data_IF_389670807149
#
_entry.id   IF_389670807149
#
_cell.length_a   1.000
_cell.length_b   1.000
_cell.length_c   1.000
_cell.angle_alpha   90.00
_cell.angle_beta   90.00
_cell.angle_gamma   90.00
#
_symmetry.space_group_name_H-M   'P 1'
#
loop_
_entity.id
_entity.type
_entity.pdbx_description
1 polymer ?
#
# COMPACT_ATOMS: atom_id res chain seq x y z
N UNK A 1 18.09 -2.53 -7.77
CA UNK A 1 17.48 -1.08 -8.67
C UNK A 1 17.64 -0.03 -7.39
N UNK A 2 18.14 1.31 -8.11
CA UNK A 2 18.31 2.46 -6.81
C UNK A 2 16.75 2.68 -5.73
N UNK A 3 17.71 2.22 -4.54
CA UNK A 3 16.70 2.73 -3.70
C UNK A 3 16.44 4.07 -3.46
N UNK A 4 17.55 5.29 -4.06
CA UNK A 4 17.45 6.18 -3.30
C UNK A 4 18.06 7.20 -4.50
N UNK A 5 17.23 7.92 -4.42
CA UNK A 5 17.51 9.48 -5.50
C UNK A 5 18.53 10.28 -5.08
N UNK A 6 18.89 10.95 -6.01
CA UNK A 6 20.68 11.71 -5.93
C UNK A 6 20.51 12.71 -4.53
N UNK A 7 19.26 13.47 -4.98
CA UNK A 7 18.44 14.24 -3.65
C UNK A 7 18.33 13.77 -2.33
N UNK A 8 17.98 12.57 -2.09
CA UNK A 8 18.05 11.84 -1.31
C UNK A 8 19.20 11.91 -0.23
N UNK A 9 20.25 10.98 -1.40
CA UNK A 9 21.65 10.97 -0.84
C UNK A 9 22.06 12.23 -0.20
N UNK A 10 21.92 13.47 -1.51
CA UNK A 10 22.58 14.41 -0.74
C UNK A 10 21.75 15.27 0.68
N UNK A 11 21.11 14.46 1.49
CA UNK A 11 19.86 15.60 1.98
C UNK A 11 20.63 14.58 3.52
N UNK A 12 20.59 13.00 3.44
CA UNK A 12 21.26 12.66 3.90
C UNK A 12 22.93 12.59 4.42
N UNK A 13 23.44 12.72 3.70
CA UNK A 13 24.96 13.20 3.79
C UNK A 13 25.00 14.40 4.65
N UNK A 14 24.27 15.31 4.82
CA UNK A 14 23.95 16.67 5.33
C UNK A 14 23.54 16.40 6.64
N UNK A 15 22.60 14.74 6.93
CA UNK A 15 22.04 15.21 8.15
C UNK A 15 20.47 15.40 8.11
N UNK A 16 19.88 15.49 6.86
CA UNK A 16 18.93 16.23 6.67
C UNK A 16 17.86 14.63 6.35
N UNK A 17 17.89 13.50 7.71
CA UNK A 17 17.40 12.59 7.15
C UNK A 17 15.51 12.71 6.72
N UNK A 18 14.69 13.71 7.91
CA UNK A 18 13.77 13.35 7.61
C UNK A 18 12.78 14.50 6.40
N UNK A 19 13.40 15.06 5.90
CA UNK A 19 13.55 15.60 4.67
C UNK A 19 13.76 14.17 3.52
N UNK A 20 14.61 13.72 4.09
CA UNK A 20 15.09 12.65 2.50
C UNK A 20 14.42 12.07 2.74
N UNK A 21 13.89 11.36 4.13
CA UNK A 21 12.03 10.55 4.07
C UNK A 21 11.25 11.19 2.94
N UNK A 22 10.83 12.51 3.45
CA UNK A 22 9.58 13.24 2.71
C UNK A 22 10.02 13.04 1.07
N UNK A 23 11.47 12.93 0.65
CA UNK A 23 11.75 12.74 -0.84
C UNK A 23 11.51 11.31 -1.63
N UNK A 24 11.50 10.38 -0.46
CA UNK A 24 11.30 9.38 -1.01
C UNK A 24 9.97 9.14 -1.67
N UNK A 25 9.18 9.74 -1.36
CA UNK A 25 7.44 9.65 -2.15
C UNK A 25 7.61 10.00 -3.50
N UNK A 26 8.86 10.63 -4.26
CA UNK A 26 9.10 11.25 -5.51
C UNK A 26 9.89 10.09 -6.15
N UNK A 27 10.54 9.49 -5.46
CA UNK A 27 11.38 8.75 -6.05
C UNK A 27 11.09 6.94 -6.34
N UNK A 28 10.90 6.96 -7.40
CA UNK A 28 10.15 5.95 -8.68
C UNK A 28 11.28 5.37 -10.00
N UNK A 29 11.93 4.61 -9.71
CA UNK A 29 13.36 4.40 -10.17
C UNK A 29 13.24 3.14 -11.57
N UNK A 30 11.78 4.14 -12.22
CA UNK A 30 11.38 3.44 -13.96
C UNK A 30 11.68 4.58 -14.38
N UNK A 31 11.60 4.11 -15.76
CA UNK A 31 11.39 5.35 -17.25
C UNK A 31 9.72 5.87 -17.06
N UNK A 32 9.44 7.20 -17.05
CA UNK A 32 8.32 8.33 -17.40
C UNK A 32 7.24 7.17 -18.03
N UNK A 33 7.90 6.62 -18.99
CA UNK A 33 6.60 5.93 -19.42
C UNK A 33 5.99 4.23 -19.09
N UNK A 34 6.62 4.25 -18.03
CA UNK A 34 6.31 2.89 -17.45
C UNK A 34 5.02 3.33 -16.41
N UNK A 35 4.17 2.26 -16.66
CA UNK A 35 2.44 2.43 -16.44
C UNK A 35 2.87 1.02 -14.91
N UNK A 36 2.49 2.14 -13.73
CA UNK A 36 2.66 2.00 -12.48
C UNK A 36 1.64 1.96 -11.68
N UNK A 37 0.77 0.45 -11.01
CA UNK A 37 0.46 0.26 -9.46
C UNK A 37 0.65 1.19 -8.13
N UNK A 38 -0.84 1.66 -8.14
CA UNK A 38 -0.67 1.76 -6.65
C UNK A 38 -1.33 0.96 -5.59
N UNK A 39 -1.09 0.05 -4.51
CA UNK A 39 -1.93 -0.66 -4.05
C UNK A 39 -2.00 -0.37 -2.27
N UNK A 40 -3.58 -0.11 -1.95
CA UNK A 40 -3.72 0.97 -0.95
C UNK A 40 -3.24 1.92 -1.40
N UNK A 41 -3.93 2.59 -1.86
CA UNK A 41 -3.75 4.27 -2.58
C UNK A 41 -3.67 4.86 -1.39
N UNK A 42 -5.11 4.73 -0.65
CA UNK A 42 -6.07 5.68 0.32
C UNK A 42 -5.72 7.40 -0.19
N UNK A 43 -5.99 8.39 0.00
CA UNK A 43 -6.49 9.73 0.66
C UNK A 43 -5.39 10.34 -0.41
N UNK A 44 -3.94 9.60 -0.42
CA UNK A 44 -2.83 10.96 -0.99
C UNK A 44 -1.96 9.58 -1.48
N UNK A 45 -2.30 9.12 -2.54
CA UNK A 45 -1.37 8.19 -3.57
C UNK A 45 -0.10 9.12 -3.57
N UNK A 46 0.80 7.88 -4.12
CA UNK A 46 2.39 8.13 -4.92
C UNK A 46 2.11 9.13 -6.28
N UNK A 47 2.72 10.26 -6.15
CA UNK A 47 2.43 11.09 -7.38
C UNK A 47 2.45 10.43 -8.52
N UNK A 48 3.89 9.48 -8.59
CA UNK A 48 4.32 8.87 -9.49
C UNK A 48 2.91 7.27 -9.83
N UNK A 49 2.42 7.13 -9.51
CA UNK A 49 1.01 6.66 -9.90
C UNK A 49 0.11 6.11 -10.73
N UNK A 50 0.28 5.37 -11.60
CA UNK A 50 -0.66 5.97 -13.05
C UNK A 50 -2.31 5.22 -12.80
N UNK A 51 -2.27 4.23 -12.04
CA UNK A 51 -3.78 3.64 -11.78
C UNK A 51 -3.57 3.17 -10.06
N UNK A 52 -4.52 3.22 -9.58
CA UNK A 52 -5.10 3.11 -8.20
C UNK A 52 -5.82 1.95 -7.90
N UNK A 53 -5.32 0.97 -7.02
CA UNK A 53 -6.08 -0.07 -6.39
C UNK A 53 -6.42 0.49 -4.69
N UNK A 54 -7.56 0.45 -4.12
CA UNK A 54 -8.02 -0.10 -2.29
C UNK A 54 -9.13 -0.82 -1.82
N UNK A 55 -8.98 -1.45 -1.08
CA UNK A 55 -10.07 -1.86 -0.74
C UNK A 55 -11.42 -1.71 -0.51
N UNK A 56 -11.29 -0.27 -0.07
CA UNK A 56 -12.84 0.31 0.52
C UNK A 56 -12.61 1.76 -0.01
N UNK A 57 -13.83 2.33 0.05
CA UNK A 57 -14.18 3.49 -0.44
C UNK A 57 -14.05 4.31 1.03
N UNK A 58 -14.01 3.74 2.20
CA UNK A 58 -14.27 4.78 3.47
C UNK A 58 -13.46 3.38 4.38
N UNK A 59 -12.17 4.10 5.07
CA UNK A 59 -11.76 2.95 6.05
C UNK A 59 -11.17 3.72 7.30
N UNK A 60 -11.23 3.25 8.61
CA UNK A 60 -10.14 3.88 10.07
C UNK A 60 -8.57 4.16 9.70
N UNK A 61 -8.48 3.05 8.90
CA UNK A 61 -7.24 3.40 8.66
C UNK A 61 -6.76 4.54 8.21
N UNK A 62 -7.41 5.29 6.93
CA UNK A 62 -7.34 6.47 6.75
C UNK A 62 -7.49 7.50 7.56
N UNK A 63 -7.78 7.12 9.12
CA UNK A 63 -8.33 8.14 9.96
C UNK A 63 -9.66 8.77 8.89
N UNK A 64 -10.65 8.12 8.19
CA UNK A 64 -11.58 8.46 7.65
C UNK A 64 -12.02 9.57 6.62
N UNK A 65 -10.24 9.56 6.52
CA UNK A 65 -9.90 10.86 4.86
C UNK A 65 -10.86 9.36 3.58
N UNK A 66 -10.90 10.58 2.84
CA UNK A 66 -11.65 9.90 1.34
C UNK A 66 -10.86 9.25 0.73
N UNK A 67 -11.28 8.31 -0.37
CA UNK A 67 -10.37 7.69 -0.99
C UNK A 67 -9.91 9.09 -1.95
N UNK A 68 -8.96 9.47 -2.19
CA UNK A 68 -8.43 9.45 -3.63
C UNK A 68 -8.99 8.92 -4.85
N UNK A 69 -9.37 9.38 -6.16
CA UNK A 69 -10.00 9.11 -7.30
C UNK A 69 -9.48 9.95 -8.15
N UNK A 70 -8.43 10.46 -8.42
CA UNK A 70 -8.12 11.31 -9.41
C UNK A 70 -7.70 11.11 -10.71
N UNK A 71 -7.46 9.72 -10.56
CA UNK A 71 -6.76 9.28 -12.02
C UNK A 71 -7.32 7.53 -12.35
N UNK A 72 -6.86 6.49 -12.93
CA UNK A 72 -7.97 5.37 -13.08
C UNK A 72 -8.15 4.60 -11.84
N UNK A 73 -9.05 4.02 -11.29
CA UNK A 73 -9.13 3.55 -9.85
C UNK A 73 -9.75 2.81 -9.68
N UNK A 74 -9.40 1.79 -9.37
CA UNK A 74 -10.44 0.33 -8.88
C UNK A 74 -10.39 -0.30 -7.04
N UNK A 75 -11.74 -0.41 -6.85
CA UNK A 75 -11.56 -1.25 -5.89
C UNK A 75 -11.38 -3.07 -5.76
N UNK A 76 -10.52 -2.84 -5.17
CA UNK A 76 -9.85 -4.66 -4.73
C UNK A 76 -9.21 -4.89 -3.93
N UNK A 77 -9.35 -6.41 -3.77
CA UNK A 77 -8.40 -6.94 -2.45
C UNK A 77 -6.91 -7.09 -3.38
N UNK A 78 -5.60 -6.94 -2.19
CA UNK A 78 -4.02 -7.18 -3.19
C UNK A 78 -4.11 -8.53 -2.68
N UNK A 79 -5.02 -9.04 -2.18
CA UNK A 79 -4.58 -10.77 -2.29
C UNK A 79 -5.11 -11.24 -3.75
N UNK A 80 -5.76 -10.73 -4.29
CA UNK A 80 -6.54 -11.26 -5.63
C UNK A 80 -6.82 -10.09 -5.98
N UNK A 81 -5.73 -8.94 -6.93
CA UNK A 81 -5.78 -8.36 -7.87
C UNK A 81 -6.11 -8.69 -9.14
N UNK A 82 -7.61 -7.31 -9.39
CA UNK A 82 -8.32 -7.97 -10.87
C UNK A 82 -7.40 -7.33 -12.01
N UNK A 83 -5.94 -7.58 -11.86
CA UNK A 83 -5.44 -7.27 -13.29
C UNK A 83 -5.17 -8.04 -13.90
N UNK A 84 -4.19 -8.31 -15.13
CA UNK A 84 -4.01 -8.71 -15.89
C UNK A 84 -3.03 -9.52 -15.35
N UNK A 85 -1.81 -10.30 -16.04
CA UNK A 85 -0.71 -10.55 -15.59
C UNK A 85 0.29 -9.72 -16.26
N UNK A 86 1.30 -9.38 -15.76
CA UNK A 86 2.67 -8.34 -15.91
C UNK A 86 2.29 -6.89 -16.87
N UNK A 87 0.54 -6.90 -16.45
CA UNK A 87 0.27 -5.44 -17.33
C UNK A 87 1.06 -3.98 -16.66
N UNK A 88 1.44 -4.24 -15.61
CA UNK A 88 2.18 -2.95 -15.07
C UNK A 88 3.85 -3.51 -14.95
N UNK A 89 4.73 -2.23 -15.31
CA UNK A 89 6.16 -2.36 -14.97
C UNK A 89 6.21 -2.32 -13.82
N UNK A 90 5.49 -1.62 -12.98
CA UNK A 90 5.97 -1.50 -11.42
C UNK A 90 4.98 -1.14 -10.45
N UNK A 91 5.27 -1.97 -9.54
CA UNK A 91 3.79 -1.77 -7.99
C UNK A 91 4.67 -0.90 -7.29
N UNK A 92 3.69 -0.25 -6.57
CA UNK A 92 4.03 0.98 -5.26
C UNK A 92 3.12 0.11 -4.27
N UNK A 93 3.54 -0.38 -2.84
CA UNK A 93 2.59 -0.95 -2.14
C UNK A 93 3.22 -0.42 -0.33
N UNK A 94 2.47 0.57 -0.21
CA UNK A 94 3.49 1.34 1.01
C UNK A 94 1.88 1.80 1.94
N UNK A 95 2.52 1.26 2.88
CA UNK A 95 1.69 0.41 4.38
C UNK A 95 0.09 -0.55 4.08
N UNK A 96 0.74 -1.23 3.48
CA UNK A 96 -0.60 -2.11 3.07
C UNK A 96 -0.13 -3.09 3.37
N UNK A 97 1.01 -3.76 3.23
CA UNK A 97 1.41 -5.24 3.33
C UNK A 97 1.09 -5.65 4.88
N UNK A 98 1.48 -4.57 5.55
CA UNK A 98 1.73 -5.07 7.09
C UNK A 98 0.06 -5.60 7.53
N UNK A 99 -0.89 -5.04 7.02
CA UNK A 99 -2.23 -5.56 7.21
C UNK A 99 -3.12 -6.54 6.50
N UNK A 100 -2.10 -7.72 6.03
CA UNK A 100 -2.28 -8.49 5.52
C UNK A 100 -2.92 -9.97 5.89
N UNK A 101 -4.13 -10.83 5.92
CA UNK A 101 -4.11 -11.94 6.34
C UNK A 101 -3.08 -12.83 5.87
N UNK A 102 -3.09 -12.90 4.63
CA UNK A 102 -2.08 -13.81 4.03
C UNK A 102 -0.82 -13.28 2.92
N UNK A 103 0.55 -13.12 3.86
CA UNK A 103 1.44 -12.38 3.27
C UNK A 103 1.89 -12.95 1.67
N UNK A 104 1.34 -14.36 1.77
CA UNK A 104 2.26 -15.53 0.53
C UNK A 104 1.14 -15.00 -0.52
N UNK A 105 0.34 -14.81 -0.39
CA UNK A 105 -0.81 -14.44 -1.36
C UNK A 105 -0.92 -12.97 -2.01
N UNK A 106 -0.58 -12.17 -0.84
CA UNK A 106 -0.24 -10.37 -1.07
C UNK A 106 0.91 -10.32 -2.07
N UNK A 107 2.24 -11.10 -1.46
CA UNK A 107 3.40 -10.72 -2.42
C UNK A 107 3.45 -11.71 -3.97
N UNK A 108 2.61 -13.18 -4.02
CA UNK A 108 2.40 -13.82 -5.14
C UNK A 108 1.92 -12.80 -5.97
N UNK A 109 0.75 -12.14 -5.95
CA UNK A 109 -0.24 -11.25 -6.51
C UNK A 109 0.59 -9.82 -7.27
N UNK A 110 1.52 -9.10 -6.64
CA UNK A 110 2.14 -8.18 -6.80
C UNK A 110 3.74 -8.68 -7.50
N UNK A 111 3.70 -9.94 -7.54
CA UNK A 111 5.01 -10.44 -8.77
C UNK A 111 4.15 -10.75 -9.93
N UNK A 112 2.82 -11.27 -10.11
CA UNK A 112 1.87 -11.52 -11.06
C UNK A 112 1.77 -10.80 -12.09
N UNK A 113 1.26 -9.20 -11.71
CA UNK A 113 1.19 -8.29 -11.88
C UNK A 113 1.73 -7.39 -12.37
N UNK A 114 3.09 -7.36 -11.81
CA UNK A 114 4.09 -6.52 -11.91
C UNK A 114 5.28 -7.17 -12.14
N UNK A 115 6.86 -6.67 -13.24
CA UNK A 115 8.01 -6.86 -13.31
C UNK A 115 9.17 -6.90 -12.38
N UNK A 116 8.66 -5.64 -11.32
CA UNK A 116 8.82 -4.89 -9.98
C UNK A 116 8.28 -4.08 -9.29
N UNK A 117 8.73 -3.75 -8.38
CA UNK A 117 7.87 -3.10 -6.96
C UNK A 117 9.05 -2.47 -5.70
N UNK A 118 8.38 -1.69 -5.21
CA UNK A 118 8.38 -1.10 -4.21
C UNK A 118 7.49 -1.33 -2.73
N UNK A 119 7.98 -1.67 -2.07
CA UNK A 119 7.17 -2.29 -0.82
C UNK A 119 7.83 -1.55 0.36
N UNK A 120 6.72 -1.00 1.45
CA UNK A 120 7.21 0.23 2.29
C UNK A 120 6.71 -0.33 3.32
N UNK A 121 7.02 -0.49 4.88
CA UNK A 121 6.10 -0.89 5.96
C UNK A 121 7.09 -0.45 7.04
N UNK A 122 6.42 -0.32 8.16
CA UNK A 122 7.26 -0.05 9.81
C UNK A 122 7.84 -1.21 9.59
N UNK A 123 9.32 -1.04 10.61
CA UNK A 123 9.98 -2.61 10.75
C UNK A 123 9.61 -2.88 11.62
N UNK A 124 9.50 -4.08 11.76
CA UNK A 124 9.30 -5.26 12.99
C UNK A 124 10.06 -4.88 14.37
N UNK A 125 10.85 -4.15 14.65
CA UNK A 125 11.06 -3.81 16.13
C UNK A 125 10.34 -2.58 16.47
N UNK A 126 9.94 -1.60 15.73
CA UNK A 126 9.14 -0.88 15.78
C UNK A 126 7.15 -1.38 16.04
N UNK A 127 6.99 -2.00 15.23
CA UNK A 127 5.82 -2.60 15.46
C UNK A 127 5.99 -3.91 16.81
N UNK A 128 6.89 -4.06 16.77
CA UNK A 128 6.91 -5.08 18.65
C UNK A 128 6.93 -3.97 19.58
N UNK A 129 7.54 -3.25 19.67
CA UNK A 129 6.97 -2.41 20.96
C UNK A 129 5.98 -0.90 20.83
N UNK A 130 5.63 -0.83 19.84
CA UNK A 130 3.97 0.27 19.44
C UNK A 130 3.86 -0.65 18.21
N UNK A 131 2.98 -1.02 18.41
CA UNK A 131 1.98 -2.14 17.66
C UNK A 131 0.69 -1.15 17.59
N UNK A 132 0.37 -1.29 15.83
CA UNK A 132 -0.90 -1.10 15.60
C UNK A 132 -1.90 -1.91 16.05
N UNK A 133 -3.23 -1.62 16.03
CA UNK A 133 -4.34 -1.94 16.22
C UNK A 133 -4.89 -3.21 14.96
N UNK A 134 -4.27 -2.71 13.76
CA UNK A 134 -4.92 -3.00 12.36
C UNK A 134 -3.75 -3.81 11.81
N UNK A 135 -2.50 -4.04 12.32
CA UNK A 135 -1.50 -4.21 12.00
C UNK A 135 -1.50 -5.78 12.35
N UNK A 136 -1.48 -6.90 11.38
CA UNK A 136 -1.06 -8.46 11.22
C UNK A 136 0.24 -8.59 11.08
N UNK A 137 0.96 -8.18 10.52
CA UNK A 137 2.06 -8.16 10.89
C UNK A 137 3.25 -7.56 10.69
N UNK A 138 4.63 -8.34 11.36
CA UNK A 138 6.03 -7.42 12.22
C UNK A 138 6.58 -8.04 10.84
N UNK A 139 7.22 -7.21 10.25
CA UNK A 139 8.30 -7.54 8.82
C UNK A 139 9.93 -6.34 9.19
N UNK A 140 10.85 -7.14 8.87
CA UNK A 140 12.05 -6.60 8.55
C UNK A 140 12.56 -6.93 7.33
N UNK A 141 13.85 -6.28 6.89
CA UNK A 141 14.30 -7.03 5.52
C UNK A 141 16.02 -7.23 6.38
N UNK A 142 15.92 -8.62 5.91
CA UNK A 142 17.88 -8.77 6.10
C UNK A 142 18.39 -9.53 4.66
N UNK A 143 19.51 -9.22 4.24
CA UNK A 143 20.11 -9.44 3.51
C UNK A 143 19.37 -9.40 1.86
N UNK A 144 18.71 -8.23 1.77
CA UNK A 144 17.44 -8.23 0.92
C UNK A 144 16.66 -9.51 0.60
N UNK A 145 16.31 -10.23 2.01
CA UNK A 145 15.36 -10.62 2.03
C UNK A 145 14.11 -10.27 3.47
N UNK A 146 12.64 -10.44 2.84
CA UNK A 146 11.29 -10.11 4.05
C UNK A 146 11.46 -10.99 4.90
N UNK A 147 11.71 -10.64 6.13
CA UNK A 147 11.49 -11.88 7.36
C UNK A 147 10.06 -10.93 8.07
N UNK A 148 8.86 -11.97 8.00
CA UNK A 148 7.61 -12.00 8.21
C UNK A 148 7.02 -12.88 9.23
N UNK A 149 6.66 -12.05 10.04
CA UNK A 149 6.04 -12.69 11.12
C UNK A 149 4.72 -12.51 11.34
N UNK A 150 3.58 -13.21 11.44
CA UNK A 150 2.20 -13.23 12.00
C UNK A 150 2.13 -13.08 13.09
N UNK A 151 1.24 -12.09 13.54
CA UNK A 151 1.01 -11.41 15.34
C UNK A 151 -0.24 -12.44 15.40
N UNK A 152 -0.44 -13.26 16.34
CA UNK A 152 -2.04 -13.67 17.06
C UNK A 152 -2.23 -13.19 17.47
N UNK A 153 -2.32 -11.76 18.07
CA UNK A 153 -3.38 -10.66 18.30
C UNK A 153 -2.75 -9.38 17.63
N UNK A 154 -3.32 -8.35 17.90
CA UNK A 154 -3.16 -6.61 18.13
C UNK A 154 -2.00 -6.20 18.50
N UNK A 155 -1.57 -7.19 19.91
CA UNK A 155 -0.59 -6.32 20.87
C UNK A 155 -0.18 -8.09 21.56
N UNK A 156 0.34 -8.84 20.95
CA UNK A 156 1.01 -10.00 21.35
C UNK A 156 1.57 -9.67 22.78
N UNK A 157 3.13 -8.67 22.45
CA UNK A 157 3.24 -8.25 24.23
C UNK A 157 3.10 -7.62 24.90
N UNK A 158 1.87 -8.06 25.64
CA UNK A 158 1.45 -6.64 26.58
C UNK A 158 2.31 -6.30 27.35
N UNK A 159 3.08 -6.77 28.07
CA UNK A 159 4.13 -6.46 29.39
C UNK A 159 4.88 -4.98 28.67
N UNK A 160 5.26 -5.73 27.73
CA UNK A 160 6.42 -4.85 27.26
C UNK A 160 6.00 -3.43 26.56
N UNK A 161 4.81 -3.71 25.80
CA UNK A 161 4.01 -2.65 25.47
C UNK A 161 3.92 -1.45 26.47
N UNK A 162 3.54 -2.24 27.58
CA UNK A 162 2.87 -1.01 28.32
C UNK A 162 4.50 -0.13 29.33
N UNK A 163 4.79 -1.13 29.61
CA UNK A 163 6.65 -0.60 30.00
C UNK A 163 7.27 0.92 29.01
N UNK A 164 7.01 0.49 27.34
CA UNK A 164 7.36 1.35 26.62
C UNK A 164 6.47 2.72 26.41
N UNK A 165 5.29 2.02 26.70
CA UNK A 165 4.25 3.24 26.38
C UNK A 165 4.27 4.15 27.59
N UNK A 166 4.60 4.09 28.92
CA UNK A 166 4.83 4.40 30.26
C UNK A 166 6.17 5.30 30.18
N UNK A 167 7.41 4.64 29.67
CA UNK A 167 8.56 5.33 29.86
C UNK A 167 9.44 5.62 28.81
N UNK A 168 9.12 5.60 27.07
CA UNK A 168 9.62 5.66 26.17
C UNK A 168 8.83 6.43 24.95
N UNK A 169 7.43 5.84 24.83
CA UNK A 169 6.85 6.36 23.87
C UNK A 169 7.08 7.67 23.32
N UNK A 170 6.84 8.73 24.56
CA UNK A 170 7.03 9.84 23.84
C UNK A 170 8.22 10.38 23.30
N UNK A 171 9.21 9.86 23.69
CA UNK A 171 10.82 9.79 23.01
C UNK A 171 10.51 9.21 22.04
N UNK A 172 10.48 8.13 21.76
CA UNK A 172 10.72 7.03 20.42
C UNK A 172 9.39 8.21 19.18
N UNK A 173 8.55 8.36 19.54
CA UNK A 173 7.30 8.82 18.64
C UNK A 173 7.68 10.23 18.09
N UNK A 174 7.91 11.36 19.23
CA UNK A 174 7.72 12.53 19.03
C UNK A 174 9.71 13.05 18.75
N UNK A 175 10.50 12.27 18.69
CA UNK A 175 11.74 12.82 18.59
C UNK A 175 12.41 11.74 17.38
N UNK A 176 12.53 10.42 18.09
CA UNK A 176 13.59 9.36 17.47
C UNK A 176 13.40 8.94 16.06
N UNK A 177 12.23 8.31 16.08
CA UNK A 177 11.38 7.86 15.09
C UNK A 177 10.95 9.26 13.45
N UNK A 178 10.67 10.16 13.90
CA UNK A 178 10.86 11.45 12.98
C UNK A 178 11.57 12.22 12.23
N UNK A 179 13.25 11.46 13.42
CA UNK A 179 14.68 12.29 12.83
C UNK A 179 15.47 10.44 12.18
N UNK A 180 14.87 9.95 12.43
CA UNK A 180 15.51 8.64 11.78
C UNK A 180 14.76 7.26 10.84
N UNK A 181 13.89 8.23 10.00
CA UNK A 181 12.64 7.23 9.77
C UNK A 181 13.40 6.39 8.83
N UNK A 182 14.17 6.27 8.26
CA UNK A 182 14.95 5.30 7.72
C UNK A 182 15.22 4.08 8.43
N UNK A 183 15.32 3.93 9.73
CA UNK A 183 15.68 3.30 10.97
C UNK A 183 14.66 2.22 11.20
N UNK A 184 13.67 3.10 11.07
CA UNK A 184 12.14 2.53 11.50
C UNK A 184 11.10 1.94 10.61
N UNK A 185 11.77 1.88 9.53
CA UNK A 185 11.07 1.79 8.23
C UNK A 185 11.45 0.91 7.11
N UNK A 186 10.99 -0.25 7.00
CA UNK A 186 11.46 -1.04 5.99
C UNK A 186 11.05 -0.80 4.23
N UNK A 187 11.82 -0.29 3.48
CA UNK A 187 12.03 0.18 2.23
C UNK A 187 12.43 -0.96 1.60
N UNK A 188 11.65 -1.93 0.55
CA UNK A 188 11.89 -3.27 0.01
C UNK A 188 11.84 -2.78 -1.85
N UNK A 189 12.90 -2.64 -2.53
CA UNK A 189 12.37 -2.97 -3.54
C UNK A 189 13.34 -3.88 -4.32
N UNK A 190 12.64 -4.50 -5.60
CA UNK A 190 12.39 -5.66 -5.92
C UNK A 190 12.49 -5.44 -7.54
N UNK A 191 12.57 -6.21 -7.97
CA UNK A 191 12.64 -6.57 -9.28
C UNK A 191 13.05 -8.72 -9.65
N UNK A 192 11.85 -8.83 -10.48
CA UNK A 192 11.47 -10.32 -10.77
C UNK A 192 11.22 -11.26 -9.94
N UNK A 193 11.18 -10.98 -8.62
CA UNK A 193 11.20 -12.24 -7.26
C UNK A 193 11.29 -11.21 -6.03
N UNK A 194 10.68 -11.08 -5.40
CA UNK A 194 10.20 -10.96 -3.95
C UNK A 194 11.13 -12.17 -3.12
N UNK A 195 12.01 -11.93 -2.57
CA UNK A 195 12.58 -12.52 -1.71
C UNK A 195 12.02 -12.54 -0.32
N UNK A 196 11.65 -13.33 0.01
CA UNK A 196 10.83 -13.81 1.84
C UNK A 196 11.40 -14.97 2.32
N UNK A 197 10.52 -14.78 3.61
CA UNK A 197 10.18 -16.00 4.49
C UNK A 197 9.27 -15.30 5.73
N UNK A 198 8.28 -15.91 5.80
CA UNK A 198 7.52 -16.10 6.55
C UNK A 198 8.05 -17.47 8.01
N UNK A 199 8.04 -16.64 9.07
CA UNK A 199 8.94 -17.24 10.17
C UNK A 199 8.58 -18.08 10.82
N UNK A 200 6.56 -17.91 11.24
CA UNK A 200 6.02 -18.64 12.10
C UNK A 200 4.74 -18.93 11.38
N UNK A 201 4.49 -19.55 10.10
CA UNK A 201 3.78 -19.90 9.14
C UNK A 201 2.42 -20.66 9.78
N UNK A 202 2.52 -21.23 10.77
CA UNK A 202 1.59 -21.83 11.49
C UNK A 202 0.96 -21.07 12.37
N UNK A 203 1.10 -19.56 12.45
CA UNK A 203 0.18 -19.09 13.25
C UNK A 203 -0.96 -18.17 12.39
N UNK A 204 -2.15 -18.26 12.96
CA UNK A 204 -3.24 -17.40 12.27
C UNK A 204 -3.22 -15.58 12.64
N UNK A 205 -2.96 -14.94 11.45
CA UNK A 205 -3.70 -13.44 11.35
C UNK A 205 -4.91 -12.62 11.39
N UNK A 206 -5.69 -13.80 11.22
CA UNK A 206 -6.85 -13.20 10.98
C UNK A 206 -7.98 -13.19 12.26
N UNK A 207 -7.57 -12.33 12.98
CA UNK A 207 -8.19 -11.96 14.00
C UNK A 207 -9.19 -10.56 13.84
N UNK A 208 -9.65 -10.18 14.64
CA UNK A 208 -10.73 -9.13 14.60
C UNK A 208 -10.09 -7.93 15.33
N UNK A 209 -10.09 -6.72 14.80
CA UNK A 209 -8.94 -5.98 15.56
C UNK A 209 -10.24 -5.10 16.71
N UNK A 210 -8.99 -4.45 17.36
CA UNK A 210 -10.04 -4.13 18.59
C UNK A 210 -10.85 -2.58 18.14
N UNK A 211 -12.21 -2.49 18.64
CA UNK A 211 -12.87 -1.82 18.66
C UNK A 211 -12.23 -0.31 19.23
N UNK A 212 -13.16 0.90 18.26
CA UNK A 212 -12.15 2.17 18.63
C UNK A 212 -13.43 3.44 18.14
N UNK A 213 -13.40 4.39 19.37
CA UNK A 213 -14.09 5.43 18.68
C UNK A 213 -13.49 6.12 17.40
N UNK A 214 -13.98 6.77 16.84
CA UNK A 214 -13.95 6.80 15.73
C UNK A 214 -13.08 8.31 16.31
N UNK A 215 -11.55 8.40 15.52
CA UNK A 215 -11.06 9.53 16.42
C UNK A 215 -10.95 10.74 15.01
N UNK A 216 -11.75 11.88 15.28
CA UNK A 216 -12.27 13.04 14.50
C UNK A 216 -10.88 13.18 13.53
N UNK A 217 -11.07 13.28 12.16
CA UNK A 217 -9.89 13.13 10.93
C UNK A 217 -10.20 14.80 11.69
N UNK A 218 -8.53 15.77 11.48
CA UNK A 218 -8.49 17.05 11.61
C UNK A 218 -8.52 17.33 9.74
N UNK A 219 -10.01 18.13 9.53
CA UNK A 219 -9.77 18.46 8.10
C UNK A 219 -8.28 19.57 7.98
N UNK A 220 -8.10 19.64 6.45
CA UNK A 220 -6.66 19.85 6.53
C UNK A 220 -6.55 21.36 6.52
N UNK A 221 -5.56 21.50 6.91
CA UNK A 221 -5.02 22.64 7.35
C UNK A 221 -3.95 23.08 5.77
N UNK A 222 -3.17 24.03 5.76
CA UNK A 222 -2.23 25.00 4.84
C UNK A 222 -1.48 23.60 4.34
N UNK A 223 -0.73 23.03 4.76
CA UNK A 223 0.08 21.38 4.45
C UNK A 223 -0.42 20.85 3.92
N UNK A 224 -1.82 20.90 3.96
CA UNK A 224 -2.65 19.29 3.41
C UNK A 224 -3.30 20.03 1.82
N UNK A 225 -3.47 21.20 1.43
CA UNK A 225 -3.51 22.04 0.07
C UNK A 225 -2.03 21.98 -0.32
N UNK A 226 -1.01 22.50 0.28
CA UNK A 226 0.45 22.80 -0.27
C UNK A 226 0.78 21.01 -0.93
N UNK A 227 0.41 20.28 0.17
CA UNK A 227 0.85 18.31 -0.23
C UNK A 227 -0.08 18.34 -1.50
N UNK A 228 -1.69 18.73 -1.69
CA UNK A 228 -2.53 18.21 -3.08
C UNK A 228 -1.96 19.00 -3.90
N UNK A 229 -1.87 20.05 -4.38
CA UNK A 229 -1.06 20.85 -5.42
C UNK A 229 0.21 20.54 -5.69
N UNK A 230 1.12 19.63 -4.64
CA UNK A 230 2.92 19.48 -5.58
C UNK A 230 2.19 18.20 -5.75
N UNK A 231 1.12 16.97 -5.51
CA UNK A 231 0.77 15.84 -5.89
C UNK A 231 -0.02 16.58 -7.12
N UNK A 232 -0.56 16.88 -7.58
CA UNK A 232 -1.51 17.59 -8.90
C UNK A 232 -0.20 18.21 -9.90
N UNK A 233 0.81 18.81 -9.36
CA UNK A 233 1.71 19.27 -10.13
C UNK A 233 2.58 18.01 -10.22
N UNK A 234 2.94 17.03 -9.70
CA UNK A 234 4.08 16.16 -10.30
C UNK A 234 3.21 14.76 -10.39
N UNK A 235 2.45 14.75 -10.60
CA UNK A 235 1.47 13.62 -11.22
C UNK A 235 1.47 13.85 -12.82
N UNK A 236 1.40 12.51 -13.80
CA UNK A 236 1.42 12.38 -15.04
C UNK A 236 0.23 12.70 -15.42
N UNK A 237 -0.45 13.76 -14.83
CA UNK A 237 -2.40 13.63 -15.05
C UNK A 237 -2.84 13.80 -16.59
N UNK A 238 -1.72 14.21 -17.36
CA UNK A 238 -1.96 14.02 -18.51
C UNK A 238 -2.25 12.71 -19.35
N UNK A 239 -1.44 11.95 -19.23
CA UNK A 239 -1.22 10.56 -19.25
C UNK A 239 -2.19 9.51 -18.35
N UNK A 240 -2.24 9.91 -17.48
CA UNK A 240 -2.99 9.62 -16.41
C UNK A 240 -4.97 9.15 -16.84
N UNK A 241 -4.77 10.55 -17.46
CA UNK A 241 -6.42 11.00 -17.96
C UNK A 241 -6.75 10.10 -19.49
N UNK A 242 -5.90 9.63 -20.09
CA UNK A 242 -6.11 8.54 -21.17
C UNK A 242 -5.87 7.02 -20.80
N UNK A 243 -5.55 6.59 -20.04
CA UNK A 243 -5.59 5.48 -19.51
C UNK A 243 -7.06 4.80 -19.34
N UNK A 244 -7.37 3.74 -20.14
CA UNK A 244 -8.30 2.93 -20.37
C UNK A 244 -8.38 1.68 -19.22
N UNK A 245 -8.96 1.35 -18.16
CA UNK A 245 -8.81 0.64 -17.28
C UNK A 245 -9.17 -1.00 -18.21
N UNK A 246 -10.06 -0.95 -18.77
CA UNK A 246 -10.55 -2.46 -19.26
C UNK A 246 -9.43 -3.40 -19.98
N UNK A 247 -8.78 -3.08 -20.42
CA UNK A 247 -7.45 -3.78 -20.82
C UNK A 247 -6.68 -4.29 -19.98
N UNK A 248 -6.67 -3.59 -18.83
CA UNK A 248 -5.84 -3.84 -17.64
C UNK A 248 -6.20 -5.10 -16.99
N UNK A 249 -7.83 -5.69 -16.95
CA UNK A 249 -8.66 -5.56 -15.69
C UNK A 249 -8.65 -7.45 -16.04
N UNK A 250 -8.98 -8.23 -15.22
CA UNK A 250 -9.15 -9.41 -15.31
C UNK A 250 -9.93 -9.51 -14.37
N UNK A 251 -11.04 -10.61 -14.49
CA UNK A 251 -12.18 -11.23 -13.11
C UNK A 251 -11.68 -11.87 -12.00
N UNK A 252 -11.74 -11.60 -10.85
CA UNK A 252 -10.89 -12.18 -9.86
C UNK A 252 -11.69 -13.31 -9.08
N UNK A 253 -13.02 -13.28 -9.65
CA UNK A 253 -13.56 -15.30 -9.49
C UNK A 253 -13.14 -16.61 -10.33
N UNK A 254 -12.74 -16.34 -11.47
CA UNK A 254 -12.58 -17.25 -12.39
C UNK A 254 -11.06 -16.70 -13.31
N UNK A 255 -10.68 -15.34 -12.93
CA UNK A 255 -9.57 -15.59 -13.77
C UNK A 255 -9.57 -14.52 -14.78
N UNK A 256 -10.64 -15.14 -15.73
CA UNK A 256 -10.76 -14.54 -17.11
C UNK A 256 -10.74 -13.08 -17.48
N UNK A 257 -10.14 -13.10 -18.60
CA UNK A 257 -10.01 -11.42 -19.71
C UNK A 257 -11.12 -11.21 -20.18
N UNK A 258 -11.90 -11.69 -20.36
CA UNK A 258 -12.91 -11.33 -21.03
C UNK A 258 -13.98 -10.57 -20.37
N UNK A 259 -14.32 -8.96 -19.63
CA UNK A 259 -14.81 -8.32 -19.62
C UNK A 259 -15.96 -7.42 -20.26
N UNK A 260 -16.85 -7.11 -20.30
CA UNK A 260 -17.68 -6.06 -20.89
C UNK A 260 -18.33 -4.97 -20.00
N UNK A 261 -17.88 -4.08 -19.68
CA UNK A 261 -18.16 -2.97 -19.10
C UNK A 261 -19.17 -2.02 -19.46
N UNK A 262 -20.39 -1.85 -18.58
CA UNK A 262 -21.44 -0.59 -18.80
C UNK A 262 -20.97 0.68 -17.81
N UNK A 263 -21.89 1.36 -17.46
CA UNK A 263 -21.65 3.15 -16.83
C UNK A 263 -22.06 2.04 -15.05
N UNK A 264 -22.25 0.91 -14.92
CA UNK A 264 -22.71 0.18 -13.71
C UNK A 264 -22.36 -0.80 -13.33
N UNK A 265 -22.20 -1.90 -14.29
CA UNK A 265 -21.53 -2.90 -13.90
C UNK A 265 -20.42 -3.21 -14.75
N UNK A 266 -19.71 -4.47 -14.53
CA UNK A 266 -18.62 -5.40 -15.32
C UNK A 266 -19.24 -6.97 -14.89
N UNK A 267 -18.84 -7.44 -15.98
CA UNK A 267 -19.71 -9.03 -16.87
C UNK A 267 -18.52 -9.37 -16.79
N UNK A 268 -18.14 -10.40 -16.68
CA UNK A 268 -17.40 -11.63 -16.46
C UNK A 268 -17.82 -12.67 -17.55
N UNK A 269 -17.66 -12.66 -19.03
CA UNK A 269 -18.14 -13.18 -20.43
C UNK A 269 -17.66 -15.11 -19.90
N UNK A 270 -16.60 -14.93 -19.00
CA UNK A 270 -16.65 -16.82 -18.59
C UNK A 270 -17.51 -17.41 -17.65
N UNK A 271 -17.35 -16.77 -16.39
CA UNK A 271 -18.17 -16.90 -15.37
C UNK A 271 -19.50 -16.31 -15.18
N UNK A 272 -19.71 -15.44 -15.71
CA UNK A 272 -21.23 -14.37 -14.95
C UNK A 272 -20.99 -14.05 -14.19
N UNK A 273 -19.81 -13.79 -13.54
CA UNK A 273 -19.89 -13.08 -12.13
C UNK A 273 -20.02 -11.47 -12.56
N UNK A 274 -20.33 -10.43 -11.83
CA UNK A 274 -21.17 -9.44 -12.03
C UNK A 274 -20.55 -8.20 -11.02
N UNK A 275 -19.61 -7.17 -11.39
CA UNK A 275 -19.34 -6.81 -10.38
C UNK A 275 -19.58 -4.91 -10.47
N UNK A 276 -19.91 -4.73 -9.40
CA UNK A 276 -20.53 -3.24 -9.69
C UNK A 276 -19.76 -1.94 -10.20
N UNK A 277 -20.22 -1.27 -10.54
CA UNK A 277 -19.08 0.19 -10.93
C UNK A 277 -19.84 1.22 -9.68
N UNK A 278 -19.36 1.86 -9.17
CA UNK A 278 -19.73 2.65 -8.36
C UNK A 278 -19.04 4.48 -8.63
N UNK A 279 -19.26 5.62 -9.06
CA UNK A 279 -18.89 6.50 -9.48
C UNK A 279 -17.89 6.52 -10.57
N UNK A 280 -18.34 5.10 -11.25
CA UNK A 280 -16.83 5.03 -12.64
C UNK A 280 -16.02 4.31 -11.76
N UNK A 281 -16.16 3.98 -11.34
CA UNK A 281 -14.82 3.18 -10.17
C UNK A 281 -15.36 1.84 -10.33
N UNK A 282 -14.59 0.60 -11.06
CA UNK A 282 -15.10 -0.60 -11.34
C UNK A 282 -14.88 -1.24 -9.65
N UNK A 283 -15.63 -1.94 -9.03
CA UNK A 283 -15.68 -2.90 -7.65
C UNK A 283 -15.61 -4.20 -7.41
N UNK A 284 -14.40 -4.63 -7.79
CA UNK A 284 -13.67 -5.99 -8.24
C UNK A 284 -13.85 -6.95 -7.18
N UNK A 285 -13.88 -6.31 -5.72
CA UNK A 285 -13.99 -7.42 -4.59
C UNK A 285 -15.84 -7.34 -4.13
N UNK A 286 -16.71 -7.00 -4.79
CA UNK A 286 -18.02 -7.29 -4.57
C UNK A 286 -18.57 -8.32 -5.77
N UNK A 287 -18.06 -9.09 -6.53
CA UNK A 287 -18.33 -9.95 -7.00
C UNK A 287 -19.55 -10.92 -7.05
N UNK A 288 -20.72 -10.90 -8.08
CA UNK A 288 -21.46 -11.89 -7.42
C UNK A 288 -22.04 -12.56 -8.80
N UNK A 289 -23.06 -13.62 -8.26
CA UNK A 289 -22.99 -14.70 -9.82
C UNK A 289 -24.42 -14.05 -10.36
N UNK A 290 -24.61 -13.74 -11.53
CA UNK A 290 -25.71 -12.91 -11.87
C UNK A 290 -26.89 -13.65 -12.17
#
# INVERSE_FOLDING_TARGET
MQDESVLMRQLRRFGFESKAWAMRRFHCPVNPDALVLEVGSGGNPYPRANVLLDAYETTRERHWAPLSADRPTVLGFVENLPFRDQVFDFVIAAHVLEHSTQPEQFLSELQRVARAGYIEVPDAFLERVNPYRDHRLEITCRDNTLLIWKKPSWRPEKDIVELYEDRVKSVMTRSLVPRHPFEFHVRYYWENKIAYRVINPEVDAAWAPPESAPHGGVAGGVRAQVRDFLRWGLSQRRRNASIVLDPLLRCPTCLGESLTRSSELIVCAQCNTVYPVRRGIPVMNEGAAA
#
